data_IF_747468669739
#
_entry.id   IF_747468669739
#
_cell.length_a   1.000
_cell.length_b   1.000
_cell.length_c   1.000
_cell.angle_alpha   90.00
_cell.angle_beta   90.00
_cell.angle_gamma   90.00
#
_symmetry.space_group_name_H-M   'P 1'
#
loop_
_entity.id
_entity.type
_entity.pdbx_description
1 polymer ?
#
# COMPACT_ATOMS: atom_id res chain seq x y z
N UNK A 1 6.66 -62.51 32.87
CA UNK A 1 6.38 -61.33 32.51
C UNK A 1 7.39 -60.38 31.97
N UNK A 2 7.46 -59.74 30.75
CA UNK A 2 7.90 -59.11 29.88
C UNK A 2 7.58 -57.51 31.13
N UNK A 3 7.95 -57.06 31.74
CA UNK A 3 7.98 -55.42 32.11
C UNK A 3 7.92 -54.55 30.86
N UNK A 4 6.74 -54.09 30.52
CA UNK A 4 6.80 -53.31 29.75
C UNK A 4 7.46 -51.70 30.23
N UNK A 5 8.96 -51.19 29.99
CA UNK A 5 9.30 -49.80 30.11
C UNK A 5 8.14 -48.75 29.87
N UNK A 6 7.70 -48.20 30.78
CA UNK A 6 6.98 -47.00 30.84
C UNK A 6 7.81 -45.74 29.57
N UNK A 7 6.45 -46.01 28.54
CA UNK A 7 6.40 -45.20 27.39
C UNK A 7 7.18 -43.70 27.63
N UNK A 8 8.03 -42.90 27.08
CA UNK A 8 8.95 -41.65 27.95
C UNK A 8 7.66 -40.86 28.03
N UNK A 9 7.66 -39.64 28.64
CA UNK A 9 5.91 -38.47 28.54
C UNK A 9 6.54 -38.27 27.14
N UNK A 10 5.04 -37.64 26.34
CA UNK A 10 5.63 -37.01 25.02
C UNK A 10 6.26 -35.62 25.02
N UNK A 11 6.52 -35.17 26.10
CA UNK A 11 7.93 -33.75 26.38
C UNK A 11 8.86 -33.95 25.78
N UNK A 12 9.70 -35.82 26.45
CA UNK A 12 10.52 -35.29 26.43
C UNK A 12 10.89 -35.71 25.16
N UNK A 13 10.25 -35.95 23.58
CA UNK A 13 10.33 -36.33 22.63
C UNK A 13 10.25 -35.51 21.92
N UNK A 14 9.44 -33.86 22.70
CA UNK A 14 9.77 -32.83 21.89
C UNK A 14 11.45 -32.06 21.68
N UNK A 15 11.33 -31.02 20.94
CA UNK A 15 12.88 -30.41 20.83
C UNK A 15 12.67 -29.08 22.39
N UNK A 16 13.91 -29.15 22.65
CA UNK A 16 13.83 -28.35 23.71
C UNK A 16 14.91 -26.88 23.56
N UNK A 17 14.36 -25.65 23.21
CA UNK A 17 14.73 -24.18 22.98
C UNK A 17 15.28 -23.47 24.49
N UNK A 18 16.86 -24.10 24.66
CA UNK A 18 16.51 -23.26 26.16
C UNK A 18 17.35 -21.86 25.49
N UNK A 19 17.54 -21.22 24.71
CA UNK A 19 18.55 -20.16 24.34
C UNK A 19 18.01 -18.65 24.48
N UNK A 20 19.12 -18.05 24.98
CA UNK A 20 18.52 -16.62 25.07
C UNK A 20 17.73 -15.55 23.70
N UNK A 21 17.64 -16.44 22.26
CA UNK A 21 16.97 -16.20 21.15
C UNK A 21 15.56 -16.14 20.80
N UNK A 22 14.89 -17.13 21.79
CA UNK A 22 13.62 -17.68 21.79
C UNK A 22 12.65 -17.10 23.15
N UNK A 23 13.63 -16.30 23.85
CA UNK A 23 12.89 -15.99 25.02
C UNK A 23 12.28 -14.54 24.90
N UNK A 24 11.18 -14.14 25.90
CA UNK A 24 10.39 -13.26 26.03
C UNK A 24 10.73 -11.85 25.76
N UNK A 25 11.97 -11.30 25.68
CA UNK A 25 12.83 -10.21 25.43
C UNK A 25 13.07 -10.15 23.96
N UNK A 26 13.39 -11.14 23.48
CA UNK A 26 13.70 -10.80 22.04
C UNK A 26 12.17 -10.81 21.32
N UNK A 27 11.18 -11.88 21.51
CA UNK A 27 10.32 -11.64 21.26
C UNK A 27 9.50 -10.26 21.41
N UNK A 28 9.39 -9.80 22.99
CA UNK A 28 9.05 -8.57 22.75
C UNK A 28 9.86 -7.00 22.11
N UNK A 29 11.41 -7.37 22.18
CA UNK A 29 11.94 -6.03 21.60
C UNK A 29 11.68 -6.46 19.75
N UNK A 30 11.64 -7.46 18.87
CA UNK A 30 11.01 -7.52 17.49
C UNK A 30 9.74 -7.31 17.16
N UNK A 31 8.85 -7.41 18.03
CA UNK A 31 7.66 -7.19 18.18
C UNK A 31 7.45 -5.64 18.71
N UNK A 32 7.55 -5.05 19.11
CA UNK A 32 7.72 -3.74 19.37
C UNK A 32 8.60 -2.91 17.61
N UNK A 33 8.70 -3.34 16.98
CA UNK A 33 9.21 -3.10 15.71
C UNK A 33 8.18 -2.91 14.47
N UNK A 34 7.66 -4.25 14.62
CA UNK A 34 6.98 -4.69 14.13
C UNK A 34 5.37 -3.99 14.65
N UNK A 35 4.87 -3.73 15.76
CA UNK A 35 3.87 -3.16 15.97
C UNK A 35 3.86 -1.82 15.88
N UNK A 36 5.25 -1.30 15.93
CA UNK A 36 5.13 0.33 14.55
C UNK A 36 5.31 0.25 13.56
N UNK A 37 5.73 -0.68 12.90
CA UNK A 37 5.79 -0.97 11.82
C UNK A 37 3.80 -0.85 11.02
N UNK A 38 3.22 -2.46 12.04
CA UNK A 38 1.49 -2.48 11.42
C UNK A 38 1.15 -0.89 12.01
N UNK A 39 1.29 0.03 12.92
CA UNK A 39 0.65 0.93 13.10
C UNK A 39 0.46 1.72 11.75
N UNK A 40 1.92 2.17 11.16
CA UNK A 40 2.18 2.67 10.62
C UNK A 40 1.47 2.84 9.10
N UNK A 41 1.23 1.16 8.55
CA UNK A 41 0.56 0.46 7.74
C UNK A 41 -0.78 0.83 7.82
N UNK A 42 -0.95 0.63 9.19
CA UNK A 42 -2.55 0.75 8.95
C UNK A 42 -3.38 2.06 9.00
N UNK A 43 -2.58 3.23 9.78
CA UNK A 43 -3.07 4.59 9.40
C UNK A 43 -2.59 5.10 8.15
N UNK A 44 -1.64 4.75 7.45
CA UNK A 44 -1.64 5.47 5.87
C UNK A 44 -2.47 4.53 5.31
N UNK A 45 -2.98 2.95 5.47
CA UNK A 45 -3.94 2.48 4.84
C UNK A 45 -5.24 2.82 4.48
N UNK A 46 -5.56 3.67 5.87
CA UNK A 46 -6.66 3.98 6.29
C UNK A 46 -7.36 5.51 5.41
N UNK A 47 -5.64 5.87 5.73
CA UNK A 47 -5.67 7.10 4.69
C UNK A 47 -5.62 7.09 3.33
N UNK A 48 -5.23 6.11 2.84
CA UNK A 48 -5.34 5.63 0.96
C UNK A 48 -6.59 5.32 0.63
N UNK A 49 -7.15 4.65 1.65
CA UNK A 49 -8.67 4.03 1.52
C UNK A 49 -9.48 5.34 1.08
N UNK A 50 -9.48 6.54 2.43
CA UNK A 50 -10.09 7.69 1.85
C UNK A 50 -9.73 8.79 0.80
N UNK A 51 -8.96 8.47 0.19
CA UNK A 51 -8.19 9.54 -1.15
C UNK A 51 -8.88 8.44 -1.90
N UNK A 52 -8.91 7.19 -1.75
CA UNK A 52 -9.44 6.31 -2.84
C UNK A 52 -10.88 6.39 -3.04
N UNK A 53 -11.84 6.14 -1.87
CA UNK A 53 -13.08 5.97 -1.98
C UNK A 53 -12.79 6.60 -0.72
N UNK A 54 -13.60 8.10 -0.94
CA UNK A 54 -13.84 8.99 0.22
C UNK A 54 -15.16 8.73 0.75
N UNK A 55 -15.58 8.75 1.99
CA UNK A 55 -17.28 9.03 2.50
C UNK A 55 -17.92 9.96 1.81
N UNK A 56 -19.14 10.21 1.83
CA UNK A 56 -20.00 11.23 0.96
C UNK A 56 -19.68 12.45 1.61
N UNK A 57 -19.94 12.82 3.29
CA UNK A 57 -19.06 14.26 3.70
C UNK A 57 -17.65 14.51 3.73
N UNK A 58 -17.00 13.72 2.90
CA UNK A 58 -15.60 14.10 2.86
C UNK A 58 -15.03 14.23 1.47
N UNK A 59 -16.33 13.66 0.29
CA UNK A 59 -15.90 13.71 -1.23
C UNK A 59 -15.26 15.18 -1.59
N UNK A 60 -16.13 16.18 -1.05
CA UNK A 60 -15.66 17.42 -1.70
C UNK A 60 -14.33 17.96 -1.18
N UNK A 61 -14.48 17.64 0.19
CA UNK A 61 -13.48 18.43 0.81
C UNK A 61 -11.77 17.69 0.94
N UNK A 62 -11.93 16.69 0.44
CA UNK A 62 -10.58 16.24 0.30
C UNK A 62 -9.17 17.17 0.21
N UNK A 63 -7.99 17.70 1.25
CA UNK A 63 -7.21 18.19 0.61
C UNK A 63 -6.32 18.15 -0.62
N UNK A 64 -6.01 19.16 -1.73
CA UNK A 64 -5.61 18.87 -2.73
C UNK A 64 -4.00 19.34 -2.74
N UNK A 65 -3.58 19.52 -1.34
CA UNK A 65 -2.32 19.80 -0.87
C UNK A 65 -1.42 19.56 0.37
N UNK A 66 -0.31 18.96 0.68
CA UNK A 66 0.75 19.48 -0.47
C UNK A 66 0.32 18.53 -1.62
N UNK A 67 1.02 18.62 -2.88
CA UNK A 67 0.54 18.19 -4.19
C UNK A 67 1.05 16.81 -3.62
N UNK A 68 2.44 16.37 -3.36
CA UNK A 68 3.20 14.98 -2.79
C UNK A 68 2.66 14.06 -2.14
N UNK A 69 1.62 14.41 -1.22
CA UNK A 69 0.93 14.05 0.10
C UNK A 69 0.49 12.30 -0.11
N UNK A 70 -0.33 12.09 -1.19
CA UNK A 70 -0.60 11.12 -1.08
C UNK A 70 0.74 10.02 -1.97
N UNK A 71 2.10 10.66 -2.49
CA UNK A 71 3.16 9.82 -2.54
C UNK A 71 3.62 9.42 -1.27
N UNK A 72 3.89 10.44 -0.41
CA UNK A 72 4.54 10.35 0.71
C UNK A 72 3.54 9.24 2.03
N UNK A 73 2.48 9.13 1.77
CA UNK A 73 1.92 8.25 2.38
C UNK A 73 1.82 6.83 2.15
N UNK A 74 1.57 6.61 0.62
CA UNK A 74 1.07 5.44 -0.27
C UNK A 74 3.02 5.42 -0.36
N UNK A 75 3.64 5.60 -0.52
CA UNK A 75 5.38 5.07 -0.54
C UNK A 75 5.62 4.45 1.25
N UNK A 76 5.16 5.72 2.23
CA UNK A 76 5.21 4.97 3.80
C UNK A 76 4.71 3.64 3.74
N UNK A 77 3.04 3.62 3.29
CA UNK A 77 2.51 1.93 3.44
C UNK A 77 2.85 0.66 2.79
N UNK A 78 3.46 1.16 1.98
CA UNK A 78 4.07 -0.33 0.67
C UNK A 78 5.36 -0.17 1.41
N UNK A 79 6.21 0.81 1.34
CA UNK A 79 7.87 0.68 2.30
C UNK A 79 7.77 -0.04 3.27
N UNK A 80 7.29 0.24 4.24
CA UNK A 80 7.14 0.03 5.66
C UNK A 80 6.17 -1.76 5.79
N UNK A 81 5.66 -1.63 4.45
CA UNK A 81 4.78 -2.77 4.47
C UNK A 81 6.31 -3.94 4.21
N UNK A 82 6.69 -3.80 3.06
CA UNK A 82 8.16 -4.64 2.90
C UNK A 82 9.06 -4.78 4.03
N UNK A 83 9.21 -3.68 4.80
CA UNK A 83 10.30 -3.65 5.68
C UNK A 83 10.25 -4.76 6.71
N UNK A 84 8.14 -4.56 7.28
CA UNK A 84 7.59 -5.95 8.32
C UNK A 84 7.82 -6.94 8.00
N UNK A 85 8.39 -7.67 6.76
CA UNK A 85 8.26 -8.90 6.10
C UNK A 85 9.34 -9.51 6.94
N UNK A 86 10.96 -8.99 6.58
CA UNK A 86 11.73 -9.80 7.45
C UNK A 86 11.38 -9.83 9.82
N UNK A 87 10.73 -8.73 9.55
CA UNK A 87 10.85 -8.28 10.92
C UNK A 87 9.43 -9.54 11.31
N UNK A 88 8.55 -9.64 10.70
CA UNK A 88 7.35 -10.75 11.09
C UNK A 88 8.05 -12.80 10.86
N UNK A 89 8.62 -12.99 9.68
CA UNK A 89 9.72 -13.78 9.70
C UNK A 89 10.62 -14.22 11.05
N UNK A 90 11.46 -13.00 11.41
CA UNK A 90 11.91 -12.72 13.13
C UNK A 90 11.25 -13.36 13.98
N UNK A 91 9.94 -12.18 14.27
CA UNK A 91 9.09 -12.43 15.33
C UNK A 91 8.37 -14.12 15.38
N UNK A 92 8.27 -14.30 14.25
CA UNK A 92 7.60 -16.18 14.22
C UNK A 92 8.88 -17.51 14.26
N UNK A 93 9.74 -16.61 13.85
CA UNK A 93 11.05 -17.90 14.14
C UNK A 93 11.10 -17.73 15.87
N UNK A 94 11.32 -16.30 16.22
CA UNK A 94 11.76 -15.77 17.55
C UNK A 94 10.32 -17.09 18.88
N UNK A 95 8.93 -17.15 18.35
CA UNK A 95 8.15 -17.98 19.30
C UNK A 95 7.79 -19.20 18.50
N UNK A 96 8.04 -19.71 17.53
CA UNK A 96 7.65 -20.88 16.90
C UNK A 96 8.20 -22.22 17.82
N UNK A 97 9.31 -21.98 18.54
CA UNK A 97 9.11 -23.56 19.74
C UNK A 97 7.78 -23.43 20.74
N UNK A 98 7.11 -22.55 20.71
CA UNK A 98 5.87 -22.03 21.64
C UNK A 98 4.37 -23.31 20.71
N UNK A 99 4.93 -23.69 19.38
CA UNK A 99 4.10 -24.23 19.22
C UNK A 99 4.34 -25.74 19.15
N UNK A 100 5.49 -26.50 19.91
CA UNK A 100 5.73 -27.99 20.21
C UNK A 100 5.40 -27.80 21.89
N UNK A 101 5.46 -26.88 22.27
CA UNK A 101 4.59 -26.82 24.09
C UNK A 101 3.61 -27.83 24.05
N UNK A 102 4.15 -29.03 25.32
CA UNK A 102 3.28 -29.74 25.51
C UNK A 102 2.70 -29.86 27.49
N UNK A 103 1.22 -29.75 27.19
CA UNK A 103 0.58 -30.22 26.83
C UNK A 103 -0.05 -29.24 25.87
N UNK A 104 -0.69 -29.56 24.58
CA UNK A 104 -1.11 -28.10 23.60
C UNK A 104 -1.70 -27.21 23.84
N UNK A 105 -3.18 -28.24 24.85
CA UNK A 105 -4.18 -27.16 25.24
C UNK A 105 -4.38 -27.65 26.88
N UNK A 106 -4.37 -26.33 27.55
CA UNK A 106 -3.83 -26.45 29.22
C UNK A 106 -5.42 -25.96 29.29
N UNK A 107 -6.60 -25.38 28.67
CA UNK A 107 -7.72 -25.24 29.17
C UNK A 107 -8.65 -24.38 28.43
N UNK A 108 -9.53 -24.04 27.71
CA UNK A 108 -10.48 -23.86 27.16
C UNK A 108 -10.26 -21.91 26.67
N UNK A 109 -9.66 -21.49 27.99
CA UNK A 109 -9.26 -20.43 28.16
C UNK A 109 -7.81 -20.22 27.10
N UNK A 110 -6.65 -21.09 27.53
CA UNK A 110 -5.62 -21.15 26.48
C UNK A 110 -6.16 -21.31 25.27
N UNK A 111 -7.11 -22.34 24.92
CA UNK A 111 -7.21 -22.29 23.62
C UNK A 111 -7.78 -21.00 22.92
N UNK A 112 -8.41 -20.22 23.65
CA UNK A 112 -9.10 -19.02 22.98
C UNK A 112 -8.09 -17.86 22.52
N UNK A 113 -6.63 -17.98 23.87
CA UNK A 113 -5.56 -17.33 23.55
C UNK A 113 -4.78 -17.69 22.24
N UNK A 114 -4.74 -19.10 22.39
CA UNK A 114 -3.94 -19.63 20.98
C UNK A 114 -5.08 -19.37 19.78
N UNK A 115 -6.31 -19.54 19.57
CA UNK A 115 -7.05 -19.08 18.54
C UNK A 115 -6.70 -17.90 18.27
N UNK A 116 -6.79 -16.87 19.01
CA UNK A 116 -6.68 -15.03 18.83
C UNK A 116 -4.97 -14.98 18.43
N UNK A 117 -4.29 -15.62 18.67
CA UNK A 117 -2.62 -15.97 18.01
C UNK A 117 -2.88 -16.25 16.58
N UNK A 118 -3.57 -17.20 16.24
CA UNK A 118 -3.89 -17.78 15.27
C UNK A 118 -4.24 -16.72 14.14
N UNK A 119 -5.39 -16.17 14.57
CA UNK A 119 -5.86 -14.99 13.79
C UNK A 119 -5.20 -14.21 13.54
N UNK A 120 -4.27 -13.36 14.38
CA UNK A 120 -3.46 -12.60 14.24
C UNK A 120 -2.30 -12.84 13.35
N UNK A 121 -1.80 -14.13 13.64
CA UNK A 121 -0.83 -14.33 12.97
C UNK A 121 -0.98 -14.75 10.82
N UNK A 122 -2.39 -15.23 10.76
CA UNK A 122 -2.90 -15.47 9.47
C UNK A 122 -3.00 -14.03 9.29
N UNK A 123 -3.90 -13.41 9.64
CA UNK A 123 -4.11 -11.56 9.51
C UNK A 123 -2.85 -11.32 9.30
N UNK A 124 -2.08 -10.93 9.94
CA UNK A 124 -0.64 -10.46 9.16
C UNK A 124 0.48 -10.79 8.16
N UNK A 125 0.43 -12.19 8.08
CA UNK A 125 0.81 -13.02 6.59
C UNK A 125 0.24 -12.47 5.31
N UNK A 126 -1.29 -12.69 5.69
CA UNK A 126 -2.49 -12.25 4.42
C UNK A 126 -2.22 -11.05 4.33
N UNK A 127 -2.29 -9.90 4.93
CA UNK A 127 -1.65 -8.37 5.29
C UNK A 127 -0.76 -8.41 4.47
N UNK A 128 0.82 -8.71 4.44
CA UNK A 128 1.67 -8.47 4.05
C UNK A 128 2.39 -9.31 2.63
N UNK A 129 1.91 -10.54 2.47
CA UNK A 129 1.73 -10.80 1.37
C UNK A 129 1.08 -10.78 0.31
N UNK A 130 -0.18 -10.32 0.48
CA UNK A 130 -1.18 -10.07 -0.66
C UNK A 130 -0.85 -8.00 -0.92
N UNK A 131 -0.20 -7.28 0.09
CA UNK A 131 0.39 -6.02 -0.46
C UNK A 131 1.35 -6.21 -0.90
N UNK A 132 2.50 -7.29 -0.92
CA UNK A 132 3.79 -7.66 -2.01
C UNK A 132 3.24 -8.19 -2.98
N UNK A 133 2.81 -8.81 -3.31
CA UNK A 133 1.87 -9.25 -4.37
C UNK A 133 0.87 -8.16 -5.61
N UNK A 134 0.06 -7.25 -4.52
CA UNK A 134 0.17 -6.00 -5.57
C UNK A 134 0.70 -5.43 -6.12
N UNK A 135 1.93 -5.22 -5.29
CA UNK A 135 3.09 -4.30 -5.93
C UNK A 135 3.43 -4.60 -7.42
N UNK A 136 3.24 -6.40 -7.26
CA UNK A 136 3.66 -6.65 -8.94
C UNK A 136 2.90 -7.13 -9.68
N UNK A 137 1.19 -6.53 -9.22
CA UNK A 137 0.04 -7.01 -10.22
C UNK A 137 -0.51 -8.37 -10.18
N UNK A 138 0.40 -9.46 -9.53
CA UNK A 138 -0.23 -10.74 -9.38
C UNK A 138 -1.44 -11.25 -8.34
N UNK A 139 -2.41 -11.31 -9.10
CA UNK A 139 -3.77 -12.13 -8.15
C UNK A 139 -3.99 -13.11 -8.84
N UNK A 140 -3.55 -14.13 -7.59
CA UNK A 140 -3.78 -15.73 -8.01
C UNK A 140 -5.16 -16.31 -7.15
N UNK A 141 -5.89 -15.24 -7.45
CA UNK A 141 -7.04 -15.38 -6.33
C UNK A 141 -8.44 -14.67 -7.21
N UNK A 142 -9.74 -15.16 -6.90
CA UNK A 142 -10.93 -14.42 -7.65
C UNK A 142 -11.32 -13.28 -6.86
N UNK A 143 -11.16 -13.14 -5.77
CA UNK A 143 -11.31 -11.37 -4.82
C UNK A 143 -11.19 -10.60 -5.40
N UNK A 144 -11.52 -9.43 -5.06
CA UNK A 144 -11.27 -8.05 -4.96
C UNK A 144 -10.02 -7.93 -4.15
N UNK A 145 -8.74 -7.58 -4.58
CA UNK A 145 -7.53 -6.65 -3.22
C UNK A 145 -8.25 -5.81 -2.92
N UNK A 146 -8.33 -4.92 -3.08
CA UNK A 146 -8.68 -3.55 -2.30
C UNK A 146 -9.70 -3.89 -1.16
N UNK A 147 -10.92 -4.56 -1.65
CA UNK A 147 -11.88 -4.33 -0.18
C UNK A 147 -11.72 -5.21 0.44
N UNK A 148 -10.94 -6.43 0.13
CA UNK A 148 -10.59 -7.72 1.18
C UNK A 148 -9.42 -7.00 1.96
N UNK A 149 -8.50 -6.86 1.37
CA UNK A 149 -7.10 -6.37 2.18
C UNK A 149 -7.64 -5.07 2.91
N UNK A 150 -8.40 -4.16 2.57
CA UNK A 150 -8.84 -2.99 4.17
C UNK A 150 -9.53 -4.13 4.94
N UNK A 151 -10.56 -4.93 4.34
CA UNK A 151 -11.44 -5.79 5.85
C UNK A 151 -10.44 -6.54 6.70
N UNK A 152 -9.38 -7.40 6.25
CA UNK A 152 -8.36 -8.57 6.91
C UNK A 152 -7.60 -6.95 7.57
N UNK A 153 -7.29 -5.68 6.92
CA UNK A 153 -6.32 -5.28 7.69
C UNK A 153 -7.25 -4.44 9.14
N UNK A 154 -8.10 -4.10 9.03
CA UNK A 154 -9.26 -3.88 10.60
C UNK A 154 -9.13 -5.22 11.79
N UNK A 155 -9.59 -6.36 10.94
CA UNK A 155 -9.70 -7.38 11.73
C UNK A 155 -7.78 -7.64 12.28
N UNK A 156 -7.03 -7.25 11.52
CA UNK A 156 -5.48 -7.65 12.45
C UNK A 156 -5.39 -6.37 13.09
N UNK A 157 -5.98 -5.54 13.14
CA UNK A 157 -5.86 -4.87 14.10
C UNK A 157 -6.59 -4.99 15.21
N UNK A 158 -7.58 -5.54 15.38
CA UNK A 158 -8.26 -5.59 16.49
C UNK A 158 -7.39 -7.25 17.19
N UNK A 159 -7.52 -8.03 16.17
CA UNK A 159 -6.14 -8.98 16.86
C UNK A 159 -5.41 -8.86 17.57
N UNK A 160 -4.44 -7.75 17.18
CA UNK A 160 -3.31 -6.95 17.44
C UNK A 160 -3.37 -6.55 18.84
N UNK A 161 -4.46 -5.61 18.83
CA UNK A 161 -4.63 -5.04 19.85
C UNK A 161 -4.83 -5.74 21.34
N UNK A 162 -5.87 -7.04 21.06
CA UNK A 162 -6.80 -7.96 21.68
C UNK A 162 -5.08 -8.98 22.09
N UNK A 163 -3.95 -8.95 21.62
CA UNK A 163 -2.94 -9.70 21.76
C UNK A 163 -1.76 -8.97 22.72
N UNK A 164 -2.16 -7.63 22.51
CA UNK A 164 -1.06 -6.55 23.32
C UNK A 164 -1.75 -6.52 24.62
N UNK A 165 -3.19 -6.19 25.04
CA UNK A 165 -4.16 -6.19 25.61
C UNK A 165 -3.65 -7.93 27.12
N UNK A 166 -4.02 -9.43 26.08
CA UNK A 166 -3.53 -10.37 27.39
C UNK A 166 -2.51 -10.29 27.15
N UNK A 167 -1.12 -9.82 26.35
CA UNK A 167 0.13 -9.89 26.46
C UNK A 167 0.62 -8.68 27.45
N UNK A 168 0.01 -7.85 27.28
CA UNK A 168 0.63 -6.87 28.13
C UNK A 168 1.01 -6.67 29.71
N UNK A 169 1.01 -7.43 30.38
CA UNK A 169 2.11 -7.91 31.77
C UNK A 169 3.94 -8.51 31.14
N UNK A 170 3.47 -9.37 30.36
CA UNK A 170 4.65 -9.88 29.75
C UNK A 170 5.52 -8.71 29.07
N UNK A 171 4.78 -7.85 28.11
CA UNK A 171 4.93 -6.85 27.46
C UNK A 171 6.04 -6.08 28.35
N UNK A 172 5.08 -5.37 29.53
CA UNK A 172 5.86 -4.75 30.32
C UNK A 172 7.02 -4.73 30.82
N UNK A 173 6.95 -6.46 31.52
CA UNK A 173 7.94 -6.97 32.37
C UNK A 173 9.16 -6.73 31.46
N UNK A 174 8.93 -7.30 29.57
CA UNK A 174 10.21 -7.18 29.60
C UNK A 174 10.50 -5.88 28.32
N UNK A 175 9.67 -4.86 28.59
CA UNK A 175 9.66 -3.87 27.91
C UNK A 175 11.37 -3.06 27.34
N UNK A 176 11.71 -2.84 29.24
CA UNK A 176 13.16 -2.16 29.39
C UNK A 176 14.07 -3.16 30.09
N UNK A 177 15.58 -3.40 30.01
CA UNK A 177 16.83 -3.86 30.67
C UNK A 177 16.07 -4.75 32.07
N UNK A 178 16.44 -5.61 32.30
CA UNK A 178 16.52 -7.04 33.43
C UNK A 178 15.53 -7.31 33.78
N UNK A 179 14.72 -8.52 33.47
CA UNK A 179 14.13 -9.35 33.95
C UNK A 179 14.69 -10.29 34.67
N UNK A 180 14.18 -10.94 35.62
CA UNK A 180 15.32 -11.72 36.23
C UNK A 180 15.16 -13.09 35.82
N UNK A 181 14.41 -13.36 34.98
CA UNK A 181 14.28 -14.15 34.34
C UNK A 181 15.32 -14.25 33.06
N UNK A 182 15.85 -13.23 32.16
CA UNK A 182 16.43 -13.48 31.15
C UNK A 182 17.95 -13.34 31.64
N UNK A 183 18.15 -13.15 32.63
CA UNK A 183 19.35 -13.14 34.03
C UNK A 183 19.91 -14.80 34.06
N UNK A 184 18.30 -15.56 34.26
CA UNK A 184 18.87 -16.92 34.47
C UNK A 184 18.76 -17.68 33.63
N UNK A 185 18.83 -17.54 32.42
CA UNK A 185 19.29 -18.00 31.38
C UNK A 185 20.79 -18.55 31.42
N UNK A 186 20.72 -19.97 30.91
CA UNK A 186 22.31 -20.54 30.75
C UNK A 186 23.30 -19.84 29.99
N UNK A 187 24.26 -19.40 30.57
CA UNK A 187 25.43 -18.92 29.67
C UNK A 187 26.01 -19.86 27.92
N UNK A 188 25.61 -19.17 27.03
CA UNK A 188 25.31 -19.75 25.64
C UNK A 188 26.57 -20.52 25.42
N UNK A 189 27.25 -21.30 24.73
CA UNK A 189 28.26 -21.54 24.14
C UNK A 189 29.16 -20.56 23.45
N UNK A 190 30.77 -20.30 23.34
CA UNK A 190 31.39 -19.72 22.88
C UNK A 190 30.85 -19.71 21.32
N UNK A 191 31.21 -18.99 20.32
CA UNK A 191 30.63 -18.61 19.25
C UNK A 191 29.03 -19.18 18.59
N UNK A 192 28.13 -19.44 19.61
CA UNK A 192 26.79 -19.35 19.09
C UNK A 192 26.37 -17.82 18.86
N UNK A 193 25.29 -17.83 17.91
CA UNK A 193 24.74 -16.41 17.53
C UNK A 193 23.93 -16.09 18.57
N UNK A 194 24.11 -14.67 19.23
CA UNK A 194 23.42 -14.22 20.21
C UNK A 194 22.54 -13.63 20.18
N UNK A 195 21.72 -13.05 21.15
CA UNK A 195 20.61 -11.91 21.04
C UNK A 195 20.76 -10.84 19.48
N UNK A 196 22.31 -10.37 20.25
CA UNK A 196 22.54 -8.94 19.37
C UNK A 196 23.10 -9.48 18.29
N UNK A 197 23.16 -10.61 17.36
CA UNK A 197 23.33 -11.12 16.25
C UNK A 197 22.39 -11.26 15.40
N UNK A 198 21.02 -11.90 15.78
CA UNK A 198 19.71 -11.90 15.58
C UNK A 198 19.31 -10.29 15.09
N UNK A 199 19.26 -9.79 16.20
CA UNK A 199 18.75 -8.76 15.76
C UNK A 199 19.88 -7.66 14.97
N UNK A 200 20.81 -7.63 14.75
CA UNK A 200 21.73 -7.18 13.88
C UNK A 200 21.47 -7.79 12.46
N UNK A 201 21.60 -9.38 12.26
CA UNK A 201 20.79 -9.80 11.04
C UNK A 201 19.45 -9.73 10.82
N UNK A 202 18.38 -8.77 11.86
CA UNK A 202 17.34 -8.40 11.37
C UNK A 202 17.68 -7.16 10.71
N UNK A 203 18.05 -6.02 11.24
CA UNK A 203 18.26 -5.23 11.26
C UNK A 203 19.19 -4.74 9.96
N UNK A 204 20.36 -5.67 9.49
CA UNK A 204 20.59 -5.64 8.02
C UNK A 204 19.57 -6.16 6.82
N UNK A 205 18.81 -7.21 7.24
CA UNK A 205 17.49 -7.96 6.11
C UNK A 205 16.49 -6.57 6.14
N UNK A 206 15.98 -5.80 7.20
CA UNK A 206 14.93 -4.41 6.82
C UNK A 206 16.17 -3.95 6.18
N UNK A 207 16.95 -3.28 6.45
CA UNK A 207 17.71 -1.88 5.82
C UNK A 207 18.05 -2.64 4.21
N UNK A 208 18.55 -3.68 4.21
CA UNK A 208 18.94 -4.25 2.68
C UNK A 208 17.57 -3.94 1.63
N UNK A 209 16.25 -4.89 2.14
CA UNK A 209 14.83 -4.58 1.54
C UNK A 209 14.34 -2.91 1.56
N UNK A 210 14.93 -2.57 2.21
CA UNK A 210 14.29 -0.81 2.38
C UNK A 210 15.09 -0.31 1.23
N UNK A 211 16.29 -0.05 1.55
CA UNK A 211 17.04 0.41 0.34
C UNK A 211 17.02 0.28 -1.26
N UNK A 212 16.92 -1.38 -1.08
CA UNK A 212 16.57 -1.67 -2.60
C UNK A 212 14.69 -1.97 -3.45
N UNK A 213 14.31 -1.38 -2.65
CA UNK A 213 12.73 -1.08 -3.04
C UNK A 213 12.56 0.27 -3.02
N UNK A 214 13.04 1.41 -2.02
CA UNK A 214 12.35 2.76 -1.52
C UNK A 214 12.35 3.36 -3.20
N UNK A 215 13.52 2.83 -4.17
CA UNK A 215 13.74 3.98 -4.75
C UNK A 215 12.41 4.21 -5.97
N UNK A 216 11.55 3.02 -6.14
CA UNK A 216 10.37 3.34 -7.00
C UNK A 216 9.94 4.67 -5.91
N UNK A 217 9.77 4.41 -5.23
CA UNK A 217 8.83 5.76 -4.38
C UNK A 217 9.74 7.38 -4.05
N UNK A 218 10.89 7.05 -4.02
CA UNK A 218 11.71 8.44 -4.10
C UNK A 218 12.88 7.97 -5.00
N UNK A 219 12.47 8.73 -5.98
CA UNK A 219 13.06 8.97 -7.40
C UNK A 219 14.64 9.20 -7.00
N UNK A 220 14.99 9.76 -6.05
CA UNK A 220 16.17 10.51 -5.63
C UNK A 220 17.41 8.66 -5.65
N UNK A 221 16.61 7.68 -5.13
CA UNK A 221 17.52 6.46 -4.60
C UNK A 221 16.74 5.38 -5.81
N UNK A 222 16.67 5.96 -7.12
CA UNK A 222 16.11 4.85 -7.94
C UNK A 222 16.89 4.00 -8.28
N UNK A 223 18.67 4.03 -8.46
CA UNK A 223 19.52 3.39 -8.79
C UNK A 223 19.86 2.13 -7.70
N UNK A 224 19.19 2.61 -6.59
CA UNK A 224 19.37 1.31 -5.31
C UNK A 224 18.52 0.36 -5.85
N UNK A 225 17.55 0.43 -6.89
CA UNK A 225 16.15 -0.47 -6.65
C UNK A 225 16.49 -1.41 -7.32
N UNK A 226 16.93 -2.44 -6.75
CA UNK A 226 17.31 -4.24 -7.14
C UNK A 226 15.83 -5.04 -7.30
N UNK A 227 14.95 -4.70 -6.26
CA UNK A 227 13.70 -5.70 -5.85
C UNK A 227 12.68 -4.90 -5.93
N UNK A 228 12.68 -3.79 -6.69
CA UNK A 228 11.63 -2.50 -6.82
C UNK A 228 10.84 -3.54 -7.67
N UNK A 229 9.32 -3.80 -7.89
CA UNK A 229 9.11 -4.15 -9.19
C UNK A 229 8.58 -3.11 -10.10
N UNK A 230 8.91 -2.09 -9.79
CA UNK A 230 9.03 -0.84 -10.92
C UNK A 230 9.94 0.16 -11.37
N UNK A 231 10.50 0.21 -11.78
CA UNK A 231 11.83 1.41 -12.36
C UNK A 231 11.44 2.90 -12.42
N UNK A 232 11.00 3.57 -11.99
CA UNK A 232 10.35 5.30 -12.06
C UNK A 232 11.07 5.53 -13.52
N UNK A 233 12.30 5.43 -14.29
CA UNK A 233 12.61 5.57 -15.60
C UNK A 233 12.05 4.93 -16.78
N UNK A 234 11.38 3.76 -16.55
CA UNK A 234 10.57 2.68 -17.13
C UNK A 234 9.60 2.79 -17.74
N UNK A 235 9.28 3.32 -18.91
CA UNK A 235 7.82 3.43 -19.51
C UNK A 235 8.59 4.89 -20.93
N UNK A 236 7.07 4.72 -21.60
CA UNK A 236 6.93 5.75 -22.75
C UNK A 236 6.98 7.00 -21.96
N UNK A 237 7.26 7.73 -22.64
CA UNK A 237 7.72 9.14 -22.46
C UNK A 237 8.64 9.83 -20.76
N UNK A 238 9.19 8.69 -20.42
CA UNK A 238 10.06 8.31 -19.45
C UNK A 238 8.85 8.67 -17.91
N UNK A 239 7.66 8.09 -18.06
CA UNK A 239 6.68 8.04 -16.95
C UNK A 239 6.20 6.33 -17.16
N UNK A 240 6.06 5.33 -15.98
CA UNK A 240 5.90 4.35 -15.72
C UNK A 240 4.14 3.84 -15.94
N UNK A 241 3.81 2.88 -16.73
CA UNK A 241 2.51 2.41 -17.04
C UNK A 241 1.84 1.40 -16.20
N UNK A 242 1.00 2.17 -15.11
CA UNK A 242 0.24 0.96 -14.19
C UNK A 242 -0.79 -0.07 -15.53
N UNK A 243 -1.77 0.78 -16.32
CA UNK A 243 -2.45 0.02 -17.21
C UNK A 243 -2.59 0.41 -18.54
N UNK A 244 -2.04 -0.34 -19.61
CA UNK A 244 -2.17 -0.38 -20.81
C UNK A 244 -2.48 0.02 -21.48
N UNK A 245 -2.98 0.86 -22.53
CA UNK A 245 -4.14 1.31 -23.53
C UNK A 245 -4.96 -0.13 -24.29
N UNK A 246 -3.98 -1.62 -23.95
CA UNK A 246 -4.03 -2.83 -24.88
C UNK A 246 -4.81 -3.43 -23.62
N UNK A 247 -4.30 -3.49 -22.32
CA UNK A 247 -5.60 -3.96 -21.34
C UNK A 247 -6.92 -3.11 -20.80
N UNK A 248 -6.90 -2.14 -21.48
CA UNK A 248 -8.32 -1.56 -21.50
C UNK A 248 -9.12 -1.06 -22.66
N UNK A 249 -8.37 -1.92 -24.28
CA UNK A 249 -9.55 -1.88 -25.06
C UNK A 249 -9.40 -0.97 -25.54
N UNK A 250 -8.44 0.30 -25.60
CA UNK A 250 -8.12 1.19 -26.45
C UNK A 250 -6.99 1.68 -27.02
N UNK A 251 -6.56 0.95 -27.34
CA UNK A 251 -5.10 0.94 -28.13
C UNK A 251 -5.36 2.11 -29.62
N UNK A 252 -6.17 2.02 -30.04
CA UNK A 252 -7.21 2.69 -31.58
C UNK A 252 -7.98 3.29 -30.95
N UNK A 253 -7.73 4.93 -30.79
CA UNK A 253 -9.04 5.65 -30.62
C UNK A 253 -8.54 6.43 -31.82
N UNK A 254 -9.63 6.53 -32.51
CA UNK A 254 -10.28 7.24 -34.13
C UNK A 254 -10.09 8.78 -33.55
N UNK A 255 -9.28 9.47 -33.42
CA UNK A 255 -9.07 11.23 -33.21
C UNK A 255 -10.45 12.00 -33.97
N UNK A 256 -10.51 11.15 -34.81
CA UNK A 256 -11.16 12.22 -36.13
C UNK A 256 -12.49 12.32 -35.68
N UNK A 257 -13.53 11.66 -34.81
CA UNK A 257 -14.79 10.99 -34.31
C UNK A 257 -14.66 11.37 -33.04
N UNK A 258 -13.26 11.29 -31.96
CA UNK A 258 -13.53 10.99 -30.84
C UNK A 258 -13.99 12.95 -30.33
N UNK A 259 -14.46 13.27 -29.38
CA UNK A 259 -15.26 14.59 -28.45
C UNK A 259 -15.19 14.30 -27.58
N UNK A 260 -14.74 15.58 -27.02
CA UNK A 260 -14.91 15.88 -25.18
C UNK A 260 -16.24 16.22 -25.07
N UNK A 261 -17.33 15.55 -24.23
CA UNK A 261 -18.39 16.09 -23.85
C UNK A 261 -18.17 16.30 -22.78
N UNK A 262 -18.69 18.01 -22.31
CA UNK A 262 -18.60 18.20 -21.02
C UNK A 262 -20.39 19.01 -20.93
N UNK A 263 -20.86 18.06 -20.19
CA UNK A 263 -22.09 18.00 -19.52
C UNK A 263 -22.47 18.86 -18.73
N UNK A 264 -23.58 20.09 -18.24
CA UNK A 264 -23.42 21.06 -17.18
C UNK A 264 -24.70 22.01 -17.41
N UNK A 265 -25.04 22.86 -16.82
CA UNK A 265 -26.02 24.00 -17.15
C UNK A 265 -26.12 24.31 -18.75
N UNK A 266 -24.68 24.64 -19.50
CA UNK A 266 -24.45 25.02 -20.51
C UNK A 266 -23.80 23.45 -21.31
N UNK A 267 -24.18 22.89 -21.56
CA UNK A 267 -23.25 21.64 -22.53
C UNK A 267 -23.04 22.00 -23.48
N UNK A 268 -21.56 21.28 -23.94
CA UNK A 268 -20.89 21.86 -25.05
C UNK A 268 -19.91 20.36 -25.46
N UNK A 269 -19.07 20.10 -26.89
CA UNK A 269 -18.84 19.22 -27.51
C UNK A 269 -17.32 20.20 -27.81
N UNK A 270 -16.55 19.26 -27.68
CA UNK A 270 -15.03 19.77 -28.06
C UNK A 270 -14.47 18.85 -29.07
N UNK A 271 -14.05 18.94 -30.13
CA UNK A 271 -13.35 17.94 -31.03
C UNK A 271 -11.89 18.09 -30.21
N UNK A 272 -10.73 17.18 -30.69
CA UNK A 272 -9.61 17.63 -30.16
C UNK A 272 -8.60 18.48 -30.42
N UNK A 273 -8.58 19.45 -31.90
CA UNK A 273 -8.19 20.28 -32.17
C UNK A 273 -8.64 22.09 -31.58
N UNK A 274 -9.96 21.52 -31.13
CA UNK A 274 -10.45 22.96 -30.68
C UNK A 274 -10.26 22.80 -28.72
N UNK A 275 -10.40 21.56 -28.47
CA UNK A 275 -9.11 21.45 -27.09
C UNK A 275 -7.91 21.87 -26.65
N UNK A 276 -7.37 21.66 -28.42
CA UNK A 276 -5.95 22.22 -28.22
C UNK A 276 -5.30 23.36 -28.41
N UNK A 277 -6.78 24.06 -29.08
CA UNK A 277 -6.61 25.42 -29.23
C UNK A 277 -7.30 26.51 -27.90
N UNK A 278 -7.52 25.23 -27.49
CA UNK A 278 -7.89 26.09 -25.23
C UNK A 278 -6.08 26.55 -24.88
N UNK A 279 -6.92 27.90 -24.15
CA UNK A 279 -5.29 28.02 -23.86
C UNK A 279 -4.83 27.09 -22.78
N UNK A 280 -3.92 26.62 -23.07
CA UNK A 280 -3.11 25.41 -22.08
C UNK A 280 -2.46 25.43 -21.38
N UNK A 281 -2.11 25.44 -20.12
CA UNK A 281 -1.82 25.25 -18.78
C UNK A 281 -0.45 24.00 -18.62
N UNK A 282 0.69 24.37 -17.81
CA UNK A 282 1.62 23.52 -17.63
C UNK A 282 1.74 23.38 -16.14
N UNK A 283 2.11 22.53 -15.65
CA UNK A 283 1.83 21.63 -14.02
C UNK A 283 3.31 20.50 -13.85
N UNK A 284 4.26 20.78 -13.01
CA UNK A 284 5.11 19.41 -12.29
C UNK A 284 4.27 19.02 -11.16
N UNK A 285 3.65 17.52 -11.34
CA UNK A 285 2.93 17.07 -11.16
C UNK A 285 3.11 15.50 -10.80
N UNK A 286 3.08 14.61 -9.69
CA UNK A 286 3.69 13.52 -9.26
C UNK A 286 2.32 12.19 -9.83
N UNK A 287 2.81 11.63 -10.58
CA UNK A 287 2.12 10.16 -10.28
C UNK A 287 2.29 9.34 -9.07
N UNK A 288 1.31 9.00 -8.34
CA UNK A 288 1.76 7.82 -7.45
C UNK A 288 0.55 6.97 -7.39
N UNK A 289 1.27 5.97 -7.81
CA UNK A 289 0.53 4.36 -7.72
C UNK A 289 0.15 4.20 -6.61
N UNK A 290 -0.64 3.17 -6.47
CA UNK A 290 -1.23 2.10 -5.29
C UNK A 290 -0.27 1.35 -5.06
N UNK A 291 0.72 0.96 -5.81
CA UNK A 291 1.47 -0.01 -5.98
C UNK A 291 3.18 0.41 -5.21
N UNK A 292 2.95 1.87 -4.65
CA UNK A 292 4.10 2.22 -3.92
C UNK A 292 4.65 3.22 -4.86
N UNK A 293 4.96 2.92 -5.87
CA UNK A 293 6.03 3.79 -6.93
C UNK A 293 5.54 4.95 -7.48
N UNK A 294 6.32 5.74 -7.26
CA UNK A 294 5.83 7.07 -7.70
C UNK A 294 6.63 8.12 -8.76
N UNK A 295 6.58 8.47 -9.57
CA UNK A 295 7.49 10.02 -10.32
C UNK A 295 6.72 11.32 -10.78
N UNK A 296 7.21 12.33 -10.98
CA UNK A 296 6.62 14.05 -10.83
C UNK A 296 7.49 13.68 -12.64
N UNK A 297 6.45 14.24 -13.22
CA UNK A 297 6.15 14.90 -14.59
C UNK A 297 5.75 15.99 -14.92
N UNK A 298 5.99 16.68 -16.23
CA UNK A 298 5.43 17.81 -16.37
C UNK A 298 3.78 17.37 -17.55
N UNK A 299 2.95 18.65 -17.30
CA UNK A 299 1.67 17.86 -17.65
C UNK A 299 1.12 19.37 -18.08
N UNK A 300 0.90 19.28 -19.44
CA UNK A 300 0.06 19.97 -20.10
C UNK A 300 -0.89 19.88 -20.86
N UNK A 301 -2.21 21.06 -20.23
CA UNK A 301 -3.44 20.90 -20.65
C UNK A 301 -4.44 21.97 -20.22
N UNK A 302 -5.43 21.59 -20.64
CA UNK A 302 -6.74 22.71 -20.37
C UNK A 302 -7.26 22.62 -18.57
N UNK A 303 -7.17 23.44 -18.33
CA UNK A 303 -7.46 23.69 -16.89
C UNK A 303 -9.15 22.74 -16.63
N UNK A 304 -9.39 21.96 -15.46
CA UNK A 304 -10.65 21.64 -15.67
C UNK A 304 -11.68 23.13 -14.99
N UNK A 305 -11.22 23.40 -14.16
CA UNK A 305 -11.93 24.70 -13.37
C UNK A 305 -12.57 25.76 -14.86
N UNK A 306 -11.77 25.60 -15.92
CA UNK A 306 -12.10 26.76 -16.97
C UNK A 306 -12.96 25.86 -17.95
N UNK A 307 -13.07 24.64 -17.91
CA UNK A 307 -13.66 23.47 -18.92
C UNK A 307 -15.30 23.81 -17.88
N UNK A 308 -15.20 23.62 -16.46
CA UNK A 308 -16.71 23.76 -15.50
C UNK A 308 -17.25 25.22 -15.57
N UNK A 309 -16.86 26.95 -15.92
CA UNK A 309 -17.32 27.26 -16.24
C UNK A 309 -17.68 28.26 -17.53
N UNK A 310 -17.12 28.11 -18.14
CA UNK A 310 -17.53 27.02 -20.07
C UNK A 310 -19.24 26.48 -19.45
N UNK A 311 -19.40 25.53 -19.31
CA UNK A 311 -20.24 24.68 -18.81
C UNK A 311 -21.65 25.28 -17.85
N UNK A 312 -20.83 26.46 -17.29
CA UNK A 312 -22.23 26.82 -16.17
C UNK A 312 -21.89 26.81 -14.59
N UNK A 313 -21.47 25.81 -14.78
CA UNK A 313 -20.80 25.14 -13.24
C UNK A 313 -19.38 25.27 -12.51
N UNK A 314 -18.99 26.48 -12.28
CA UNK A 314 -17.52 26.96 -11.50
C UNK A 314 -17.96 26.41 -10.18
N UNK A 315 -16.55 25.55 -10.25
CA UNK A 315 -16.12 24.79 -8.87
C UNK A 315 -17.04 23.63 -8.73
N UNK A 316 -17.94 23.09 -9.68
CA UNK A 316 -18.82 22.01 -8.99
C UNK A 316 -18.10 20.71 -9.43
N UNK A 317 -18.46 19.61 -8.35
CA UNK A 317 -18.34 18.26 -8.26
C UNK A 317 -18.37 17.63 -9.83
N UNK A 318 -17.32 16.80 -10.09
CA UNK A 318 -17.43 16.28 -11.66
C UNK A 318 -17.09 14.38 -11.23
N UNK A 319 -18.22 14.00 -12.57
CA UNK A 319 -17.94 12.29 -12.89
C UNK A 319 -17.34 12.24 -14.06
N UNK A 320 -15.87 12.13 -14.27
CA UNK A 320 -15.15 11.53 -14.98
C UNK A 320 -15.60 10.41 -16.09
N UNK A 321 -15.70 10.46 -17.06
CA UNK A 321 -15.76 9.00 -17.42
C UNK A 321 -14.76 8.91 -18.76
N UNK A 322 -13.86 7.39 -18.89
CA UNK A 322 -13.46 7.04 -19.62
C UNK A 322 -14.02 6.54 -20.89
N UNK A 323 -13.18 6.33 -22.06
CA UNK A 323 -13.32 5.44 -23.36
C UNK A 323 -13.38 3.77 -22.42
N UNK A 324 -12.81 3.09 -21.86
CA UNK A 324 -12.72 1.93 -20.85
C UNK A 324 -14.20 1.89 -20.91
N UNK A 325 -14.64 0.21 -21.74
CA UNK A 325 -15.74 -0.40 -21.23
C UNK A 325 -16.07 -1.14 -19.97
N UNK A 326 -15.06 -2.43 -19.46
CA UNK A 326 -15.17 -2.74 -18.24
C UNK A 326 -14.09 -2.04 -17.25
N UNK A 327 -14.17 -2.52 -15.82
CA UNK A 327 -13.02 -1.91 -14.76
C UNK A 327 -13.72 -1.15 -14.02
N UNK A 328 -13.30 -1.12 -12.89
CA UNK A 328 -13.75 -0.08 -11.44
C UNK A 328 -13.51 1.56 -12.05
N UNK A 329 -12.49 1.50 -13.14
CA UNK A 329 -12.25 3.00 -12.80
C UNK A 329 -12.23 3.70 -14.15
N UNK A 330 -13.12 3.03 -14.92
CA UNK A 330 -14.01 3.80 -16.17
C UNK A 330 -14.83 5.32 -16.39
N UNK A 331 -15.37 5.00 -14.37
CA UNK A 331 -15.85 6.07 -14.05
C UNK A 331 -15.35 6.72 -13.00
N UNK A 332 -14.70 7.87 -12.96
CA UNK A 332 -14.53 8.45 -11.58
C UNK A 332 -15.09 9.57 -10.97
N UNK A 333 -15.26 9.76 -9.58
CA UNK A 333 -16.07 11.21 -9.16
C UNK A 333 -14.95 11.98 -8.18
N UNK A 334 -14.65 13.02 -9.03
CA UNK A 334 -13.93 14.20 -8.33
C UNK A 334 -14.49 15.48 -7.70
N UNK A 335 -14.30 15.27 -6.64
CA UNK A 335 -15.03 16.53 -5.39
C UNK A 335 -14.72 17.71 -6.09
N UNK A 336 -15.35 18.33 -5.59
CA UNK A 336 -15.03 19.89 -5.70
C UNK A 336 -14.03 20.43 -5.37
N UNK A 337 -13.03 20.07 -4.00
CA UNK A 337 -11.50 20.61 -3.93
C UNK A 337 -10.90 20.49 -5.52
N UNK A 338 -10.82 19.42 -5.91
CA UNK A 338 -9.74 19.11 -7.14
C UNK A 338 -10.31 19.83 -8.22
N UNK A 339 -11.67 19.56 -8.42
CA UNK A 339 -12.50 20.07 -9.64
C UNK A 339 -12.05 21.97 -9.89
N UNK A 340 -11.81 22.48 -8.98
CA UNK A 340 -11.52 24.11 -8.53
C UNK A 340 -9.90 24.17 -8.15
N UNK A 341 -9.27 23.00 -7.96
CA UNK A 341 -7.58 23.53 -8.20
C UNK A 341 -7.18 23.97 -9.59
N UNK A 342 -6.49 24.83 -9.34
CA UNK A 342 -5.83 25.34 -10.47
C UNK A 342 -4.63 24.97 -11.31
N UNK A 343 -4.39 23.51 -10.55
CA UNK A 343 -3.06 22.82 -10.44
C UNK A 343 -4.14 21.59 -11.31
N UNK A 344 -5.30 20.93 -11.20
CA UNK A 344 -6.13 19.73 -12.06
C UNK A 344 -5.94 20.15 -13.45
N UNK A 345 -5.81 19.11 -14.09
CA UNK A 345 -5.74 19.53 -15.70
C UNK A 345 -6.24 18.61 -16.46
N UNK A 346 -7.22 18.63 -17.52
CA UNK A 346 -7.37 17.74 -18.73
C UNK A 346 -6.22 17.51 -19.74
N UNK A 347 -4.90 16.54 -19.31
CA UNK A 347 -3.77 16.94 -19.74
C UNK A 347 -3.89 16.11 -21.15
N UNK A 348 -3.24 16.97 -22.28
CA UNK A 348 -2.85 16.47 -23.55
C UNK A 348 -1.36 16.28 -24.05
N UNK A 349 -0.66 16.08 -23.26
CA UNK A 349 0.77 16.25 -23.32
C UNK A 349 1.34 15.94 -21.91
N UNK A 350 2.04 14.96 -21.84
CA UNK A 350 3.35 14.72 -20.86
C UNK A 350 4.74 14.84 -20.92
N UNK A 351 5.89 15.28 -20.21
CA UNK A 351 6.90 16.00 -20.60
C UNK A 351 7.46 16.30 -21.94
N UNK A 352 6.39 17.36 -22.59
CA UNK A 352 7.00 18.04 -23.56
C UNK A 352 6.19 16.86 -25.01
N UNK A 353 5.96 15.99 -24.55
CA UNK A 353 5.61 14.99 -26.04
C UNK A 353 3.79 15.28 -25.37
N UNK A 354 3.12 15.01 -26.96
CA UNK A 354 1.66 14.24 -27.01
C UNK A 354 1.67 12.52 -26.54
N UNK A 355 0.31 12.88 -25.04
CA UNK A 355 0.03 11.44 -24.52
C UNK A 355 0.41 10.09 -25.84
N UNK A 356 1.09 9.13 -25.40
CA UNK A 356 1.11 8.28 -26.44
C UNK A 356 -0.59 7.28 -25.49
N UNK A 357 -0.96 6.29 -26.21
CA UNK A 357 -1.95 5.50 -26.35
C UNK A 357 -2.13 5.05 -24.57
N UNK A 358 -0.82 4.26 -23.95
CA UNK A 358 -0.80 3.94 -22.30
C UNK A 358 -0.45 4.96 -21.44
N UNK A 359 -0.42 5.78 -21.54
CA UNK A 359 -0.65 7.29 -20.85
C UNK A 359 -1.70 7.92 -21.14
N UNK A 360 -3.06 7.79 -21.92
CA UNK A 360 -3.86 8.10 -22.19
C UNK A 360 -4.67 9.23 -23.08
N UNK A 361 -3.69 8.74 -24.00
CA UNK A 361 -4.16 9.69 -25.37
C UNK A 361 -5.97 9.26 -26.08
N UNK A 362 -6.55 10.45 -25.96
CA UNK A 362 -6.04 12.07 -26.36
C UNK A 362 -6.22 12.49 -25.37
N UNK A 363 -6.95 12.42 -24.12
CA UNK A 363 -6.64 13.33 -22.85
C UNK A 363 -6.86 12.43 -21.74
N UNK A 364 -6.18 12.71 -20.52
CA UNK A 364 -6.28 12.26 -19.06
C UNK A 364 -6.28 13.38 -17.96
N UNK A 365 -7.15 12.69 -17.07
CA UNK A 365 -6.72 13.69 -15.68
C UNK A 365 -5.13 13.68 -15.26
N UNK A 366 -4.90 14.73 -14.46
CA UNK A 366 -4.05 14.92 -13.98
C UNK A 366 -4.52 16.03 -12.59
N UNK A 367 -4.15 15.63 -11.57
CA UNK A 367 -4.54 16.80 -10.21
C UNK A 367 -3.84 15.86 -8.74
N UNK A 368 -3.38 17.05 -8.57
CA UNK A 368 -2.64 16.91 -7.06
C UNK A 368 -2.97 16.45 -5.53
N UNK A 369 -2.23 15.29 -5.09
CA UNK A 369 -2.68 14.55 -4.11
C UNK A 369 -3.52 13.83 -3.78
N UNK A 370 -3.38 12.96 -5.48
CA UNK A 370 -4.52 11.86 -5.57
C UNK A 370 -4.08 10.68 -6.06
N UNK A 371 -4.60 9.34 -5.62
CA UNK A 371 -4.27 8.08 -5.79
C UNK A 371 -4.26 8.25 -7.79
N UNK A 372 -3.31 7.43 -8.44
CA UNK A 372 -2.96 7.16 -9.51
C UNK A 372 -3.43 6.33 -10.40
N UNK A 373 -5.07 5.48 -9.76
CA UNK A 373 -6.25 4.73 -10.38
C UNK A 373 -6.61 5.94 -10.19
N UNK A 374 -7.13 7.19 -9.84
CA UNK A 374 -8.10 7.98 -9.68
C UNK A 374 -7.58 9.42 -10.88
N UNK A 375 -6.48 9.33 -11.95
CA UNK A 375 -5.84 9.98 -12.85
C UNK A 375 -6.55 9.13 -14.52
N UNK A 376 -7.60 9.71 -14.34
CA UNK A 376 -8.47 9.19 -14.88
C UNK A 376 -7.75 9.07 -16.72
N UNK A 377 -7.63 7.84 -17.39
CA UNK A 377 -6.62 7.93 -18.79
C UNK A 377 -8.56 7.81 -19.51
N UNK A 378 -7.86 8.25 -21.22
CA UNK A 378 -8.88 7.99 -21.99
C UNK A 378 -10.05 8.89 -21.68
N UNK A 379 -10.29 9.90 -21.16
CA UNK A 379 -11.37 11.03 -21.05
C UNK A 379 -12.03 11.58 -22.20
N UNK A 380 -13.44 10.90 -21.79
CA UNK A 380 -14.09 11.66 -23.31
C UNK A 380 -15.72 12.41 -22.63
N UNK A 381 -15.92 12.28 -20.76
CA UNK A 381 -16.60 13.11 -20.70
C UNK A 381 -16.42 13.62 -19.45
N UNK A 382 -16.76 14.88 -19.05
CA UNK A 382 -17.32 15.66 -17.94
C UNK A 382 -18.36 16.05 -17.85
N UNK A 383 -18.82 15.50 -16.34
CA UNK A 383 -20.21 15.55 -15.69
C UNK A 383 -20.35 16.07 -14.57
N UNK A 384 -20.92 17.52 -14.39
CA UNK A 384 -21.19 18.26 -13.48
C UNK A 384 -22.34 17.60 -12.88
N UNK A 385 -21.93 17.31 -11.12
CA UNK A 385 -22.73 16.58 -10.50
C UNK A 385 -23.45 17.80 -9.08
#
# INVERSE_FOLDING_TARGET
MKSRLPLPPPSALLPSFKGGLHDRRTATAIGRLLGVAMLVCMVTGVLSHYLQHPPSWLADDLPARPSWGYRLNQGLHVGVGIAAIPLLFGKLWTVYPKLFAWPALKSARHALERLSVAVLVAGAVFELLTGLLNTVQWYPWPFSFVPVHFAVGWLLTGALLLHLAVKWPDIKAYWWRRSAATRALPAEPENTPDRRSLLTGLAVAVGAVTVTTVGQSLTPLKDLDLLAPRHPDHGPLGLPVNRTAAAAGTTRVDTAAWRLTVRGPRPYELTLDELAALPQYEVELPIACVEGWSKNAHWTGVRIKDLTERAGAPGAALRVVSLEQHGAYRVMDMGRSYARDPLTLLALRLNGQVLTPDHGYPARIIAPNRPGVLQTKWVTRLEVR
#
